data_IF_854316628165
#
_entry.id   IF_854316628165
#
_cell.length_a   1.000
_cell.length_b   1.000
_cell.length_c   1.000
_cell.angle_alpha   90.00
_cell.angle_beta   90.00
_cell.angle_gamma   90.00
#
_symmetry.space_group_name_H-M   'P 1'
#
loop_
_entity.id
_entity.type
_entity.pdbx_description
1 polymer ?
#
# COMPACT_ATOMS: atom_id res chain seq x y z
N UNK A 1 33.84 -9.50 -30.49
CA UNK A 1 32.39 -9.22 -30.83
C UNK A 1 31.98 -10.81 -30.26
N UNK A 2 30.63 -10.61 -29.22
CA UNK A 2 29.48 -11.49 -29.81
C UNK A 2 28.93 -11.69 -30.97
N UNK A 3 28.87 -13.11 -31.51
CA UNK A 3 28.38 -13.26 -32.77
C UNK A 3 26.53 -13.36 -32.26
N UNK A 4 26.15 -12.34 -33.07
CA UNK A 4 24.86 -12.65 -33.41
C UNK A 4 23.97 -13.59 -33.16
N UNK A 5 23.07 -14.33 -32.16
CA UNK A 5 22.27 -15.55 -32.14
C UNK A 5 21.34 -15.17 -33.22
N UNK A 6 21.25 -16.24 -33.96
CA UNK A 6 20.78 -16.26 -35.43
C UNK A 6 19.12 -16.54 -34.89
N UNK A 7 18.23 -15.65 -35.25
CA UNK A 7 16.77 -15.61 -35.02
C UNK A 7 16.30 -16.92 -34.99
N UNK A 8 15.60 -17.74 -34.24
CA UNK A 8 15.11 -19.08 -33.96
C UNK A 8 14.01 -19.08 -34.91
N UNK A 9 13.84 -19.80 -36.20
CA UNK A 9 12.79 -19.34 -37.12
C UNK A 9 11.38 -20.50 -35.94
N UNK A 10 10.39 -19.32 -36.03
CA UNK A 10 8.98 -19.82 -35.36
C UNK A 10 8.87 -21.06 -35.87
N UNK A 11 8.78 -21.47 -37.05
CA UNK A 11 8.39 -22.70 -37.63
C UNK A 11 8.79 -24.09 -37.79
N UNK A 12 10.34 -23.74 -36.75
CA UNK A 12 10.80 -24.86 -36.37
C UNK A 12 10.31 -25.54 -34.90
N UNK A 13 9.70 -24.63 -34.09
CA UNK A 13 9.06 -25.38 -32.95
C UNK A 13 8.02 -26.01 -33.07
N UNK A 14 8.31 -27.53 -31.95
CA UNK A 14 7.17 -28.16 -31.98
C UNK A 14 5.79 -28.22 -31.90
N UNK A 15 5.18 -28.16 -32.64
CA UNK A 15 3.65 -27.75 -32.50
C UNK A 15 2.90 -28.44 -31.57
N UNK A 16 3.71 -29.29 -31.42
CA UNK A 16 2.36 -30.04 -30.39
C UNK A 16 2.84 -30.15 -28.71
N UNK A 17 2.55 -29.47 -27.79
CA UNK A 17 2.75 -29.43 -26.02
C UNK A 17 0.76 -29.30 -26.43
N UNK A 18 0.16 -29.97 -26.19
CA UNK A 18 -1.50 -30.09 -25.63
C UNK A 18 -1.25 -28.91 -24.56
N UNK A 19 -1.82 -28.22 -25.29
CA UNK A 19 -2.02 -26.46 -23.92
C UNK A 19 -3.41 -26.83 -23.20
N UNK A 20 -4.37 -27.99 -23.36
CA UNK A 20 -5.49 -27.93 -22.65
C UNK A 20 -6.74 -26.82 -22.90
N UNK A 21 -5.86 -26.23 -23.53
CA UNK A 21 -7.00 -25.44 -24.33
C UNK A 21 -7.65 -25.60 -25.86
N UNK A 22 -8.74 -25.60 -25.55
CA UNK A 22 -9.92 -26.74 -26.71
C UNK A 22 -9.90 -25.59 -27.50
N UNK A 23 -9.90 -26.28 -28.83
CA UNK A 23 -9.76 -25.49 -30.13
C UNK A 23 -10.84 -24.37 -30.33
N UNK A 24 -12.15 -24.82 -29.73
CA UNK A 24 -13.33 -23.94 -29.94
C UNK A 24 -13.45 -22.96 -29.16
N UNK A 25 -12.87 -22.59 -28.16
CA UNK A 25 -12.96 -21.33 -27.04
C UNK A 25 -12.67 -20.19 -27.43
N UNK A 26 -13.46 -19.40 -27.87
CA UNK A 26 -14.38 -18.45 -28.46
C UNK A 26 -13.19 -16.89 -27.33
N UNK A 27 -12.42 -17.13 -28.11
CA UNK A 27 -11.48 -15.38 -27.37
C UNK A 27 -12.34 -13.86 -28.06
N UNK A 28 -13.15 -14.21 -26.88
CA UNK A 28 -13.96 -12.83 -27.42
C UNK A 28 -14.08 -11.39 -26.03
N UNK A 29 -14.42 -10.04 -26.63
CA UNK A 29 -14.23 -9.59 -24.94
C UNK A 29 -14.68 -10.03 -24.01
N UNK A 30 -15.32 -10.14 -23.66
CA UNK A 30 -16.10 -10.93 -22.33
C UNK A 30 -15.49 -11.17 -21.36
N UNK A 31 -14.19 -11.86 -22.33
CA UNK A 31 -12.96 -12.84 -20.97
C UNK A 31 -12.16 -11.39 -20.52
N UNK A 32 -11.81 -10.52 -21.29
CA UNK A 32 -11.08 -9.00 -20.83
C UNK A 32 -11.39 -8.63 -19.38
N UNK A 33 -10.70 -9.53 -18.40
CA UNK A 33 -11.41 -8.47 -16.87
C UNK A 33 -10.11 -7.47 -16.97
N UNK A 34 -11.17 -6.72 -15.88
CA UNK A 34 -10.55 -4.78 -15.14
C UNK A 34 -10.26 -5.17 -13.71
N UNK A 35 -8.87 -5.35 -12.94
CA UNK A 35 -9.05 -5.06 -11.55
C UNK A 35 -9.26 -3.79 -11.39
N UNK A 36 -10.48 -3.57 -9.90
CA UNK A 36 -10.43 -2.13 -10.02
C UNK A 36 -9.85 -1.76 -8.27
N UNK A 37 -8.94 -0.69 -8.71
CA UNK A 37 -8.52 -0.35 -7.02
C UNK A 37 -7.19 -0.99 -6.59
N UNK A 38 -7.82 -1.92 -5.25
CA UNK A 38 -6.39 -2.44 -4.33
C UNK A 38 -7.07 -4.24 -4.27
N UNK A 39 -8.19 -4.45 -5.65
CA UNK A 39 -8.56 -5.92 -5.97
C UNK A 39 -7.54 -6.33 -6.88
N UNK A 40 -6.53 -5.95 -6.98
CA UNK A 40 -5.72 -5.99 -7.90
C UNK A 40 -4.40 -6.95 -7.03
N UNK A 41 -4.02 -6.18 -5.71
CA UNK A 41 -3.42 -6.67 -5.15
C UNK A 41 -3.60 -7.75 -4.63
N UNK A 42 -4.94 -8.16 -3.96
CA UNK A 42 -5.66 -9.31 -3.18
C UNK A 42 -5.40 -10.35 -4.49
N UNK A 43 -5.88 -9.98 -5.26
CA UNK A 43 -5.46 -11.26 -6.58
C UNK A 43 -4.72 -12.08 -7.02
N UNK A 44 -3.32 -10.80 -6.69
CA UNK A 44 -1.81 -11.12 -7.41
C UNK A 44 -1.41 -10.77 -6.11
N UNK A 45 -0.96 -11.31 -4.91
CA UNK A 45 -0.50 -10.93 -4.16
C UNK A 45 0.98 -10.80 -4.27
N UNK A 46 1.63 -11.72 -4.50
CA UNK A 46 3.01 -11.72 -5.40
C UNK A 46 3.86 -10.90 -5.97
N UNK A 47 3.20 -9.97 -6.85
CA UNK A 47 3.75 -9.01 -7.19
C UNK A 47 3.97 -7.50 -6.79
N UNK A 48 3.39 -7.97 -5.30
CA UNK A 48 3.03 -6.57 -4.28
C UNK A 48 3.97 -6.70 -3.17
N UNK A 49 4.45 -7.85 -2.50
CA UNK A 49 4.79 -8.38 -1.24
C UNK A 49 5.18 -9.18 -1.06
N UNK A 50 5.88 -9.95 -2.58
CA UNK A 50 6.80 -11.15 -2.61
C UNK A 50 5.63 -12.38 -2.27
N UNK A 51 6.55 -13.98 -1.79
CA UNK A 51 6.00 -14.56 -1.35
C UNK A 51 5.11 -14.23 -0.40
N UNK A 52 3.95 -14.54 -0.35
CA UNK A 52 2.40 -15.02 0.43
C UNK A 52 2.64 -15.70 1.54
N UNK A 53 3.93 -15.91 1.93
CA UNK A 53 4.48 -16.42 2.99
C UNK A 53 4.92 -15.77 4.50
N UNK A 54 5.53 -16.29 5.35
CA UNK A 54 6.09 -15.42 6.71
C UNK A 54 6.41 -14.49 6.28
N UNK A 55 7.35 -14.38 4.71
CA UNK A 55 8.46 -13.10 4.57
C UNK A 55 7.27 -12.02 4.19
N UNK A 56 6.07 -12.78 3.09
CA UNK A 56 5.11 -11.61 2.61
C UNK A 56 4.75 -11.03 3.95
N UNK A 57 4.33 -11.61 5.25
CA UNK A 57 3.15 -11.10 6.38
C UNK A 57 4.21 -9.99 6.76
N UNK A 58 5.76 -10.34 7.28
CA UNK A 58 6.36 -9.35 7.93
C UNK A 58 6.90 -8.37 7.13
N UNK A 59 6.75 -8.61 5.54
CA UNK A 59 6.92 -7.30 4.99
C UNK A 59 5.70 -6.62 5.11
N UNK A 60 4.46 -6.60 4.80
CA UNK A 60 3.21 -5.71 5.24
C UNK A 60 3.54 -4.67 6.79
N UNK A 61 4.09 -5.32 7.73
CA UNK A 61 4.68 -4.49 8.99
C UNK A 61 5.85 -3.62 8.28
N UNK A 62 7.09 -4.20 7.45
CA UNK A 62 7.81 -2.96 6.93
C UNK A 62 7.63 -2.49 6.13
N UNK A 63 6.28 -2.40 5.74
CA UNK A 63 5.84 -1.22 3.92
C UNK A 63 4.95 0.28 5.10
N UNK A 64 4.98 -0.19 6.64
CA UNK A 64 3.95 0.48 7.32
C UNK A 64 5.05 1.18 8.19
N UNK A 65 5.91 0.38 8.92
CA UNK A 65 7.38 0.95 9.92
C UNK A 65 8.16 1.61 8.65
N UNK A 66 8.48 1.27 7.15
CA UNK A 66 9.33 2.31 6.18
C UNK A 66 8.99 3.65 6.44
N UNK A 67 7.32 4.11 6.13
CA UNK A 67 6.82 5.19 6.34
C UNK A 67 6.92 5.94 7.30
N UNK A 68 7.33 5.14 8.62
CA UNK A 68 7.29 6.04 9.70
C UNK A 68 8.85 6.00 9.73
N UNK A 69 9.76 5.30 9.43
CA UNK A 69 11.60 5.85 8.76
C UNK A 69 11.23 6.87 7.84
N UNK A 70 10.53 7.11 7.03
CA UNK A 70 11.02 8.29 5.81
C UNK A 70 10.47 9.65 6.50
N UNK A 71 9.52 9.41 7.31
CA UNK A 71 9.31 10.98 8.24
C UNK A 71 10.70 11.26 9.22
N UNK A 72 11.44 10.06 10.16
CA UNK A 72 12.33 10.44 10.00
C UNK A 72 13.96 10.52 9.81
N UNK A 73 13.81 10.36 8.24
CA UNK A 73 14.47 10.78 7.49
C UNK A 73 14.56 12.03 6.78
N UNK A 74 13.19 12.34 7.09
CA UNK A 74 12.76 14.01 6.73
C UNK A 74 12.94 14.73 7.90
N UNK A 75 13.31 14.21 8.84
CA UNK A 75 13.54 14.86 10.78
C UNK A 75 12.49 15.45 11.08
N UNK A 76 11.30 14.75 11.29
CA UNK A 76 10.03 14.99 11.48
C UNK A 76 9.78 14.19 12.81
N UNK A 77 10.67 12.47 12.49
CA UNK A 77 9.92 11.51 13.58
C UNK A 77 11.26 11.22 14.28
N UNK A 78 10.74 11.28 15.49
CA UNK A 78 12.12 10.84 16.78
C UNK A 78 11.94 9.43 17.41
N UNK A 79 10.37 8.76 17.08
CA UNK A 79 10.13 7.65 17.77
C UNK A 79 9.20 6.90 17.26
N UNK A 80 9.66 5.68 16.86
CA UNK A 80 8.88 4.65 16.68
C UNK A 80 8.55 3.59 17.40
N UNK A 81 7.42 3.37 17.42
CA UNK A 81 6.67 1.87 18.46
C UNK A 81 6.18 0.86 17.42
N UNK A 82 6.52 -0.47 17.65
CA UNK A 82 5.90 -1.65 17.32
C UNK A 82 4.98 -2.08 18.06
N UNK A 83 4.14 -2.94 18.01
CA UNK A 83 3.68 -3.79 19.24
C UNK A 83 2.95 -4.89 18.60
N UNK A 84 3.03 -6.03 18.71
CA UNK A 84 2.47 -6.93 18.51
C UNK A 84 1.36 -7.73 19.69
N UNK A 85 -0.16 -7.59 19.54
CA UNK A 85 -1.11 -8.07 20.21
C UNK A 85 -1.37 -9.03 20.54
N UNK A 86 -2.31 -9.23 21.58
CA UNK A 86 -2.68 -10.89 22.40
C UNK A 86 -3.39 -11.07 20.73
N UNK A 87 -4.25 -10.90 20.53
CA UNK A 87 -4.96 -10.82 18.92
C UNK A 87 -4.25 -11.16 17.43
N UNK A 88 -2.84 -10.79 17.53
CA UNK A 88 -2.08 -11.38 16.47
C UNK A 88 -2.20 -10.29 15.22
N UNK A 89 -2.51 -9.31 16.40
CA UNK A 89 -2.47 -7.85 15.43
C UNK A 89 -0.72 -7.03 15.26
N UNK A 90 -0.57 -6.05 14.32
CA UNK A 90 0.41 -5.36 14.70
C UNK A 90 0.05 -4.23 14.33
N UNK A 91 0.99 -3.08 15.78
CA UNK A 91 0.46 -1.76 15.53
C UNK A 91 2.08 -1.25 15.34
N UNK A 92 1.88 -0.28 14.21
CA UNK A 92 2.73 0.60 14.07
C UNK A 92 2.44 2.27 14.46
N UNK A 93 3.51 2.60 15.39
CA UNK A 93 3.08 4.31 15.80
C UNK A 93 4.47 5.14 15.74
N UNK A 94 4.16 6.04 15.29
CA UNK A 94 5.30 7.43 15.14
C UNK A 94 5.11 8.24 15.94
N UNK A 95 5.77 9.50 15.82
CA UNK A 95 5.43 10.50 16.47
C UNK A 95 5.86 12.11 15.08
N UNK A 96 5.90 11.36 14.18
CA UNK A 96 6.21 12.25 12.71
C UNK A 96 4.84 13.48 12.51
N UNK A 97 5.05 13.84 11.39
CA UNK A 97 4.11 14.89 11.12
C UNK A 97 2.66 14.60 11.08
N UNK A 98 2.10 12.85 10.74
CA UNK A 98 1.01 12.70 10.44
C UNK A 98 0.54 12.81 9.37
N UNK A 99 -0.15 11.72 8.54
CA UNK A 99 -0.86 11.77 7.50
C UNK A 99 -1.91 12.98 7.43
N UNK A 100 -1.69 13.58 6.05
CA UNK A 100 -2.56 14.33 6.07
C UNK A 100 -4.15 14.19 5.64
N UNK A 101 -4.80 14.90 6.28
CA UNK A 101 -6.08 14.45 6.78
C UNK A 101 -7.38 15.20 5.85
N UNK A 102 -6.57 16.01 5.40
CA UNK A 102 -7.73 17.56 4.49
C UNK A 102 -8.09 17.04 3.09
N UNK A 103 -8.88 17.51 2.45
CA UNK A 103 -9.72 16.67 1.36
C UNK A 103 -8.90 17.09 0.34
N UNK A 104 -8.37 16.28 -0.36
CA UNK A 104 -7.46 16.55 -1.59
C UNK A 104 -7.90 17.28 -2.74
N UNK A 105 -7.46 18.63 -3.16
CA UNK A 105 -8.36 19.20 -4.17
C UNK A 105 -8.66 18.91 -5.49
N UNK A 106 -7.94 17.86 -5.92
CA UNK A 106 -8.47 16.90 -7.17
C UNK A 106 -9.14 16.10 -6.74
N UNK A 107 -8.91 15.36 -6.06
CA UNK A 107 -9.93 13.85 -6.09
C UNK A 107 -10.88 14.09 -4.95
N UNK A 108 -11.02 15.24 -4.15
CA UNK A 108 -12.25 15.45 -3.26
C UNK A 108 -12.52 14.33 -2.55
N UNK A 109 -11.67 13.83 -1.40
CA UNK A 109 -11.93 13.21 -0.75
C UNK A 109 -10.65 13.18 0.17
N UNK A 110 -10.73 12.79 1.75
CA UNK A 110 -9.92 12.75 2.79
C UNK A 110 -8.70 12.19 2.10
N UNK A 111 -7.04 13.18 2.02
CA UNK A 111 -5.84 12.77 1.70
C UNK A 111 -5.28 10.78 1.97
N UNK A 112 -5.61 10.84 3.56
CA UNK A 112 -4.99 9.93 4.21
C UNK A 112 -6.17 8.80 3.93
N UNK A 113 -7.17 8.92 3.22
CA UNK A 113 -8.22 8.01 2.31
C UNK A 113 -7.20 7.28 1.30
N UNK A 114 -7.32 8.14 0.51
CA UNK A 114 -6.12 8.47 -0.83
C UNK A 114 -5.45 7.50 -0.77
N UNK A 115 -4.29 7.62 -0.03
CA UNK A 115 -3.07 7.22 -0.07
C UNK A 115 -3.01 5.98 0.42
N UNK A 116 -4.40 5.54 1.34
CA UNK A 116 -4.52 3.82 1.91
C UNK A 116 -5.63 3.22 1.04
N UNK A 117 -6.39 4.05 -0.26
CA UNK A 117 -7.26 3.03 -1.06
C UNK A 117 -6.59 3.13 -2.67
N UNK A 118 -5.67 3.98 -2.94
CA UNK A 118 -5.70 3.82 -4.15
C UNK A 118 -4.08 4.04 -4.59
N UNK A 119 -3.66 2.45 -5.20
CA UNK A 119 -2.10 2.52 -6.01
C UNK A 119 -1.50 3.85 -6.52
N UNK A 120 -0.39 4.25 -6.67
CA UNK A 120 0.07 5.15 -7.45
C UNK A 120 -0.07 6.64 -6.65
N UNK A 121 -0.75 6.16 -5.51
CA UNK A 121 -0.87 8.02 -4.38
C UNK A 121 0.08 7.68 -3.29
N UNK A 122 0.58 9.20 -3.43
CA UNK A 122 1.52 9.72 -1.98
C UNK A 122 2.46 11.01 -2.55
N UNK A 123 3.06 11.33 -1.35
CA UNK A 123 3.75 12.02 -1.80
C UNK A 123 5.15 12.69 -1.83
N UNK A 124 5.83 11.14 -2.05
CA UNK A 124 7.11 11.06 -2.49
C UNK A 124 7.18 10.46 -4.03
N UNK A 125 6.76 11.50 -4.53
CA UNK A 125 6.99 11.26 -6.42
C UNK A 125 7.72 12.19 -7.01
N UNK A 126 8.14 12.98 -5.94
CA UNK A 126 9.09 14.34 -6.05
C UNK A 126 9.97 14.99 -5.16
N UNK A 127 10.68 15.89 -5.11
CA UNK A 127 11.52 16.48 -4.32
C UNK A 127 11.22 17.37 -3.24
N UNK A 128 9.83 17.18 -2.85
CA UNK A 128 9.12 18.08 -2.20
C UNK A 128 9.37 18.01 -0.92
N UNK A 129 8.60 16.78 -0.30
CA UNK A 129 7.83 16.27 1.02
C UNK A 129 8.92 15.64 1.96
N UNK A 130 9.65 14.61 1.19
CA UNK A 130 10.96 14.14 1.43
C UNK A 130 12.08 14.10 0.67
N UNK A 131 13.28 14.63 1.07
CA UNK A 131 14.03 14.69 0.39
C UNK A 131 14.97 13.24 -0.12
N UNK A 132 14.56 12.17 0.54
CA UNK A 132 15.15 11.02 0.44
C UNK A 132 14.20 10.08 1.65
N UNK A 133 13.57 8.91 0.68
CA UNK A 133 13.10 8.53 0.97
C UNK A 133 12.91 6.51 0.57
N UNK A 134 12.84 5.43 0.99
CA UNK A 134 12.79 3.90 0.86
C UNK A 134 11.50 3.55 0.13
N UNK A 135 10.56 4.57 0.22
CA UNK A 135 9.27 4.18 -0.06
C UNK A 135 9.43 4.75 -1.37
N UNK A 136 9.02 4.90 -3.20
CA UNK A 136 9.46 5.01 -3.88
C UNK A 136 7.98 4.70 -4.89
N UNK A 137 7.29 3.71 -4.62
CA UNK A 137 6.31 3.48 -5.45
C UNK A 137 4.72 3.79 -5.27
N UNK A 138 4.76 4.16 -4.10
CA UNK A 138 3.28 4.65 -3.56
C UNK A 138 2.72 3.33 -3.29
N UNK A 139 2.68 2.41 -3.14
CA UNK A 139 1.95 1.14 -2.96
C UNK A 139 2.14 0.53 -1.51
N UNK A 140 3.32 0.74 -0.47
CA UNK A 140 3.37 -0.20 0.54
C UNK A 140 2.05 -0.32 1.37
N UNK A 141 1.79 0.64 2.21
CA UNK A 141 1.23 1.13 3.62
C UNK A 141 -0.49 1.00 2.56
N UNK A 142 -1.23 0.75 1.47
CA UNK A 142 -2.13 0.10 0.78
C UNK A 142 -2.09 -1.05 0.57
N UNK A 143 -0.71 -1.26 -0.20
CA UNK A 143 -1.10 -3.34 0.07
C UNK A 143 -1.15 -3.45 1.22
N UNK A 144 -0.94 -3.63 2.30
CA UNK A 144 -1.03 -3.73 3.89
C UNK A 144 -2.34 -3.34 3.93
N UNK A 145 -3.27 -2.23 3.69
CA UNK A 145 -4.26 -2.27 3.90
C UNK A 145 -5.52 -3.08 2.99
N UNK A 146 -5.16 -3.58 1.94
CA UNK A 146 -5.79 -4.25 1.07
C UNK A 146 -5.73 -6.11 1.57
N UNK A 147 -4.64 -6.06 2.34
CA UNK A 147 -4.41 -7.96 2.18
C UNK A 147 -5.21 -7.91 3.31
N UNK A 148 -5.12 -6.91 4.42
CA UNK A 148 -5.72 -7.11 5.89
C UNK A 148 -6.90 -7.02 6.20
N UNK A 149 -7.23 -8.52 7.14
CA UNK A 149 -8.97 -8.19 7.24
C UNK A 149 -9.85 -7.25 7.69
N UNK A 150 -8.63 -6.51 8.68
CA UNK A 150 -9.47 -5.16 8.70
C UNK A 150 -7.81 -4.19 9.07
N UNK A 151 -7.81 -2.87 8.88
CA UNK A 151 -7.31 -2.17 8.73
C UNK A 151 -7.59 -0.83 9.60
N UNK A 152 -7.14 -0.01 10.76
CA UNK A 152 -7.31 1.20 11.35
C UNK A 152 -5.94 2.25 11.13
N UNK A 153 -6.54 3.61 11.29
CA UNK A 153 -5.18 4.31 10.75
C UNK A 153 -5.79 5.26 11.90
N UNK A 154 -5.28 5.87 13.02
CA UNK A 154 -5.61 7.09 13.76
C UNK A 154 -4.35 8.16 13.12
N UNK A 155 -4.48 9.50 13.09
CA UNK A 155 -3.65 10.63 12.85
C UNK A 155 -4.11 11.21 14.02
N UNK A 156 -2.97 11.90 14.92
CA UNK A 156 -2.64 12.88 15.36
C UNK A 156 -1.94 14.20 14.76
N UNK A 157 -3.15 15.31 14.42
CA UNK A 157 -2.53 16.31 13.41
C UNK A 157 -3.37 17.78 14.58
N UNK A 158 -2.94 18.55 13.92
CA UNK A 158 -4.05 20.16 14.10
C UNK A 158 -4.61 20.05 15.70
N UNK A 159 -3.89 19.46 16.60
CA UNK A 159 -4.85 19.04 17.77
C UNK A 159 -5.76 18.47 18.17
N UNK A 160 -5.59 17.84 17.04
CA UNK A 160 -6.81 16.21 17.05
C UNK A 160 -6.48 15.21 16.42
N UNK A 161 -7.45 14.08 17.33
CA UNK A 161 -7.02 12.55 17.07
C UNK A 161 -8.31 12.19 15.86
N UNK A 162 -7.93 12.01 14.75
CA UNK A 162 -8.28 11.30 13.75
C UNK A 162 -8.53 9.71 13.42
N UNK A 163 -9.13 8.95 12.91
CA UNK A 163 -9.83 7.51 13.18
C UNK A 163 -10.49 7.63 11.33
N UNK A 164 -9.92 5.91 11.10
CA UNK A 164 -10.35 5.70 9.80
C UNK A 164 -10.27 4.42 9.93
N UNK A 165 -11.23 3.43 9.26
CA UNK A 165 -10.79 2.09 9.21
C UNK A 165 -11.47 1.67 7.46
N UNK A 166 -10.77 0.48 7.48
CA UNK A 166 -11.16 -0.22 6.90
C UNK A 166 -11.12 -2.14 6.95
N UNK A 167 -11.33 -2.56 5.32
CA UNK A 167 -11.57 -3.63 6.15
C UNK A 167 -11.36 -4.77 3.96
N UNK A 168 -10.33 -5.02 3.88
CA UNK A 168 -9.61 -5.58 2.88
C UNK A 168 -8.93 -4.64 1.12
N UNK A 169 -8.55 -3.44 2.35
CA UNK A 169 -8.84 -2.14 0.99
C UNK A 169 -9.87 -1.43 1.23
N UNK A 170 -11.29 -1.89 1.68
CA UNK A 170 -12.51 -1.12 1.42
C UNK A 170 -12.72 -0.30 2.61
N UNK A 171 -13.01 1.07 2.44
CA UNK A 171 -13.44 2.34 3.25
C UNK A 171 -14.33 1.52 4.38
N UNK A 172 -14.45 1.06 5.30
CA UNK A 172 -15.67 0.76 6.04
C UNK A 172 -16.05 1.69 7.21
N UNK A 173 -15.34 2.64 7.93
CA UNK A 173 -15.46 4.10 8.55
C UNK A 173 -14.90 4.73 8.22
N UNK A 174 -15.71 6.37 7.65
CA UNK A 174 -15.16 7.44 7.36
C UNK A 174 -14.33 8.00 7.91
N UNK A 175 -13.23 8.94 7.67
CA UNK A 175 -12.99 10.17 8.45
C UNK A 175 -13.35 10.77 9.48
N UNK A 176 -13.30 10.29 10.80
CA UNK A 176 -13.59 10.66 11.94
C UNK A 176 -12.72 11.70 13.12
N UNK A 177 -13.44 12.84 13.74
CA UNK A 177 -12.72 12.74 14.92
C UNK A 177 -12.55 12.53 16.34
N UNK A 178 -12.22 11.44 16.44
CA UNK A 178 -12.25 10.66 18.13
C UNK A 178 -11.84 11.09 19.31
N UNK A 179 -11.18 12.75 19.29
CA UNK A 179 -10.69 13.01 20.26
C UNK A 179 -9.37 14.27 19.91
N UNK A 180 -9.26 14.96 21.05
CA UNK A 180 -8.39 16.05 21.00
C UNK A 180 -7.04 15.24 21.56
N UNK A 181 -5.51 15.92 21.20
CA UNK A 181 -4.12 15.67 22.00
C UNK A 181 -4.32 16.08 22.87
N UNK A 182 -3.49 15.69 24.13
CA UNK A 182 -3.82 16.43 25.49
C UNK A 182 -2.54 18.05 25.15
N UNK A 183 -1.34 17.47 24.11
CA UNK A 183 -0.14 18.23 24.08
C UNK A 183 -0.25 18.96 22.03
N UNK A 184 -0.67 20.11 21.47
CA UNK A 184 -1.05 20.31 20.62
C UNK A 184 0.08 20.53 19.33
N UNK A 185 1.30 19.86 20.31
CA UNK A 185 2.35 19.71 19.85
C UNK A 185 2.37 18.21 19.31
N UNK A 186 1.92 17.36 19.71
CA UNK A 186 1.46 15.64 19.48
C UNK A 186 1.35 15.57 18.34
N UNK A 187 1.78 15.09 17.16
CA UNK A 187 1.46 14.95 16.06
C UNK A 187 2.17 13.18 15.62
N UNK A 188 1.45 12.80 14.63
CA UNK A 188 2.33 11.12 14.37
C UNK A 188 0.76 10.50 14.05
N UNK A 189 1.18 9.41 13.18
CA UNK A 189 0.32 8.38 12.58
C UNK A 189 0.51 6.90 13.64
N UNK A 190 -0.96 6.59 13.64
CA UNK A 190 -0.60 4.94 14.11
C UNK A 190 -1.79 4.13 13.44
N UNK A 191 -0.58 3.21 12.73
CA UNK A 191 -1.80 2.36 11.93
C UNK A 191 -1.89 0.81 12.96
N UNK A 192 -2.63 0.27 12.76
CA UNK A 192 -2.98 -1.30 13.22
C UNK A 192 -4.05 -1.90 12.37
#
# INVERSE_FOLDING_TARGET
MPQAQDEIPVDKLPLNRATGIRAAQKYDAAQIDKLEGLEAVRKRPGMFIGDPDERGLHHLVFEVLDNSIDEHLAGFCTKIEVAVHVDGSVSVRDNGRGIPVDIHPKWKMPAVELVLTNLHAGGKFGQGAYKYSGGLHGVGAKCTNALSEWFKVEVSRDGSVYHMAFAKGKTTDKLTVIGEVKNKKTTGTLIT
#
